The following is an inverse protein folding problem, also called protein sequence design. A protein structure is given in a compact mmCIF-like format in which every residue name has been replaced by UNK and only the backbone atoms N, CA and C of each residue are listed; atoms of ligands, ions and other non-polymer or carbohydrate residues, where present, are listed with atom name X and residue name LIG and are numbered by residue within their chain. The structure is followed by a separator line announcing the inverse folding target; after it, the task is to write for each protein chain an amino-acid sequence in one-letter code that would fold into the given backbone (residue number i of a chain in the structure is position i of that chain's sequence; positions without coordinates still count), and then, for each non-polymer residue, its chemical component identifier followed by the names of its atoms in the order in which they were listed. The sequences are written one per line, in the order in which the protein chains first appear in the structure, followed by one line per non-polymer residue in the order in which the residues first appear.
data_IF_301745469466
#
_entry.id   IF_301745469466
#
_cell.length_a   1.000
_cell.length_b   1.000
_cell.length_c   1.000
_cell.angle_alpha   90.00
_cell.angle_beta   90.00
_cell.angle_gamma   90.00
#
_symmetry.space_group_name_H-M   'P 1'
#
loop_
_entity.id
_entity.type
_entity.pdbx_description
1 polymer ?
#
# COMPACT_ATOMS: atom_id res chain seq x y z
N UNK A 1 -2.90 -0.06 6.81
CA UNK A 1 -3.90 -0.87 5.99
C UNK A 1 -4.44 -2.15 6.19
N UNK A 2 -5.17 -2.35 5.78
CA UNK A 2 -5.79 -3.87 6.00
C UNK A 2 -5.97 -4.83 5.01
N UNK A 3 -6.01 -5.67 4.44
CA UNK A 3 -6.00 -6.16 3.36
C UNK A 3 -7.70 -6.33 2.62
N UNK A 4 -8.68 -5.96 3.62
CA UNK A 4 -10.60 -6.00 2.95
C UNK A 4 -10.21 -4.48 2.80
N UNK A 5 -9.35 -3.68 3.02
CA UNK A 5 -9.69 -2.04 2.44
C UNK A 5 -9.04 -1.74 0.95
N UNK A 6 -8.00 -2.76 0.66
CA UNK A 6 -7.23 -3.01 -0.57
C UNK A 6 -8.33 -3.92 -1.51
N UNK A 7 -9.03 -4.94 -1.21
CA UNK A 7 -9.60 -5.61 -1.59
C UNK A 7 -11.22 -4.62 -2.01
N UNK A 8 -11.01 -4.04 -1.36
CA UNK A 8 -12.69 -2.92 -1.43
C UNK A 8 -12.22 -1.73 -2.62
N UNK A 9 -11.03 -1.32 -2.48
CA UNK A 9 -10.56 -0.05 -3.39
C UNK A 9 -10.55 -0.80 -5.24
N UNK A 10 -10.16 -1.83 -5.03
CA UNK A 10 -9.74 -2.74 -6.11
C UNK A 10 -11.21 -2.94 -6.76
N UNK A 11 -12.09 -3.72 -6.22
CA UNK A 11 -12.90 -3.99 -6.84
C UNK A 11 -14.19 -3.04 -6.90
N UNK A 12 -13.84 -1.88 -6.50
CA UNK A 12 -14.79 -0.86 -6.44
C UNK A 12 -14.56 0.19 -8.06
N UNK A 13 -12.84 0.14 -8.17
CA UNK A 13 -12.20 0.27 -9.95
C UNK A 13 -12.53 -0.41 -10.66
N UNK A 14 -12.76 -2.06 -10.50
CA UNK A 14 -13.16 -2.60 -11.38
C UNK A 14 -14.64 -2.48 -11.48
N UNK A 15 -15.35 -2.16 -10.91
CA UNK A 15 -16.86 -1.61 -10.96
C UNK A 15 -17.04 -0.92 -12.29
N UNK A 16 -15.94 0.08 -11.42
CA UNK A 16 -16.51 1.73 -12.19
C UNK A 16 -16.04 1.18 -13.66
N UNK A 17 -14.99 0.75 -13.81
CA UNK A 17 -14.26 1.07 -15.23
C UNK A 17 -14.77 -0.47 -16.32
N UNK A 18 -15.51 -1.60 -15.64
CA UNK A 18 -16.02 -2.69 -15.96
C UNK A 18 -15.12 -3.56 -16.93
N UNK A 19 -13.91 -3.89 -15.73
CA UNK A 19 -12.75 -4.05 -15.69
C UNK A 19 -13.50 -5.62 -15.73
N UNK A 20 -12.19 -6.67 -15.85
CA UNK A 20 -11.80 -7.85 -14.82
C UNK A 20 -10.84 -7.85 -13.99
N UNK A 21 -10.50 -8.74 -13.19
CA UNK A 21 -9.19 -8.82 -12.02
C UNK A 21 -8.11 -8.73 -12.75
N UNK A 22 -8.13 -9.74 -13.76
CA UNK A 22 -7.32 -9.70 -14.93
C UNK A 22 -6.69 -8.59 -15.16
N UNK A 23 -7.76 -7.76 -16.27
CA UNK A 23 -7.47 -6.43 -16.59
C UNK A 23 -6.82 -5.18 -15.82
N UNK A 24 -7.20 -5.58 -14.88
CA UNK A 24 -6.77 -4.61 -13.23
C UNK A 24 -5.14 -5.05 -13.22
N UNK A 25 -4.42 -6.12 -12.99
CA UNK A 25 -3.73 -6.69 -12.96
C UNK A 25 -2.40 -6.38 -14.03
N UNK A 26 -3.22 -6.36 -15.15
CA UNK A 26 -1.95 -5.77 -16.49
C UNK A 26 -2.06 -4.09 -16.26
N UNK A 27 -2.91 -3.65 -15.82
CA UNK A 27 -3.48 -2.17 -15.94
C UNK A 27 -2.21 -1.15 -14.87
N UNK A 28 -1.75 -2.36 -13.51
CA UNK A 28 -0.90 -1.85 -13.06
C UNK A 28 0.66 -2.15 -12.94
N UNK A 29 0.61 -3.09 -14.82
CA UNK A 29 2.16 -3.55 -14.96
C UNK A 29 2.23 -4.73 -14.36
N UNK A 30 1.34 -5.79 -13.97
CA UNK A 30 1.62 -7.07 -13.32
C UNK A 30 1.44 -8.05 -14.36
N UNK A 31 1.36 -9.51 -13.75
CA UNK A 31 0.93 -10.78 -14.82
C UNK A 31 -0.38 -10.88 -14.39
N UNK A 32 -0.93 -11.08 -15.49
CA UNK A 32 -2.47 -11.08 -15.72
C UNK A 32 -3.49 -12.08 -14.94
N UNK A 33 -2.49 -12.59 -14.01
CA UNK A 33 -3.15 -13.65 -13.02
C UNK A 33 -2.81 -13.71 -11.56
N UNK A 34 -1.66 -12.35 -11.86
CA UNK A 34 -1.77 -12.08 -10.44
C UNK A 34 -2.34 -12.22 -8.97
N UNK A 35 -3.17 -10.80 -9.22
CA UNK A 35 -4.35 -10.61 -8.41
C UNK A 35 -5.32 -11.63 -8.06
N UNK A 36 -5.25 -12.72 -9.01
CA UNK A 36 -6.60 -13.56 -8.53
C UNK A 36 -5.16 -14.73 -7.73
N UNK A 37 -4.16 -14.96 -7.93
CA UNK A 37 -3.16 -15.84 -6.89
C UNK A 37 -3.37 -15.16 -5.82
N UNK A 38 -3.15 -13.44 -5.71
CA UNK A 38 -2.73 -12.78 -4.26
C UNK A 38 -4.09 -13.33 -3.95
N UNK A 39 -5.41 -13.36 -4.16
CA UNK A 39 -6.33 -13.65 -3.80
C UNK A 39 -6.55 -14.98 -2.67
N UNK A 40 -5.81 -16.06 -3.28
CA UNK A 40 -5.95 -17.31 -2.81
C UNK A 40 -4.22 -17.54 -2.08
N UNK A 41 -3.99 -16.61 -1.57
CA UNK A 41 -2.70 -16.41 -0.53
C UNK A 41 -2.94 -15.82 1.19
N UNK A 42 -2.46 -16.74 2.01
CA UNK A 42 -2.59 -16.61 3.51
C UNK A 42 -2.87 -15.12 3.58
N UNK A 43 -2.05 -14.32 3.22
CA UNK A 43 -1.72 -12.66 3.60
C UNK A 43 -2.85 -12.20 2.73
N UNK A 44 -3.23 -12.75 1.79
CA UNK A 44 -4.33 -11.77 0.62
C UNK A 44 -3.99 -10.16 0.47
N UNK A 45 -2.71 -10.03 0.52
CA UNK A 45 -2.23 -8.61 0.31
C UNK A 45 -0.55 -8.66 -0.60
N UNK A 46 -0.67 -7.47 -0.41
CA UNK A 46 0.75 -7.88 -2.13
C UNK A 46 2.04 -7.10 -0.98
N UNK A 47 2.80 -7.34 -1.54
CA UNK A 47 4.72 -6.78 -0.79
C UNK A 47 4.71 -5.75 -1.60
N UNK A 48 5.50 -5.32 -0.50
CA UNK A 48 5.72 -3.62 -0.38
C UNK A 48 6.13 -3.31 -1.97
N UNK A 49 7.19 -4.07 -2.65
CA UNK A 49 7.36 -3.45 -3.96
C UNK A 49 6.06 -3.74 -4.76
N UNK A 50 5.21 -4.69 -4.86
CA UNK A 50 3.38 -4.62 -5.64
C UNK A 50 3.15 -3.81 -5.20
N UNK A 51 2.87 -3.53 -4.11
CA UNK A 51 1.81 -2.36 -3.44
C UNK A 51 1.89 -1.25 -3.91
N UNK A 52 3.41 -1.04 -4.61
CA UNK A 52 4.05 0.64 -5.24
C UNK A 52 3.16 0.55 -6.70
N UNK A 53 2.97 -0.30 -7.09
CA UNK A 53 2.33 -0.61 -8.48
C UNK A 53 0.85 -0.02 -8.61
N UNK A 54 0.09 -0.16 -7.38
CA UNK A 54 -1.50 0.58 -7.13
C UNK A 54 -1.52 1.88 -6.48
N UNK A 55 -0.66 2.52 -6.52
CA UNK A 55 -0.41 4.04 -6.24
C UNK A 55 -1.55 4.66 -6.12
N UNK A 56 -2.04 4.39 -8.00
CA UNK A 56 -3.24 5.57 -8.10
C UNK A 56 -4.80 5.10 -7.75
N UNK A 57 -4.81 3.42 -6.96
CA UNK A 57 -5.94 3.28 -6.26
C UNK A 57 -5.98 4.05 -4.97
N UNK A 58 -4.69 4.77 -4.47
CA UNK A 58 -4.72 5.25 -2.84
C UNK A 58 -4.42 6.82 -2.97
N UNK A 59 -4.65 7.18 -1.84
CA UNK A 59 -3.79 8.81 -1.75
C UNK A 59 -2.85 8.38 -1.31
N UNK A 60 -1.56 8.87 -1.26
CA UNK A 60 -0.12 8.82 -0.97
C UNK A 60 -0.19 8.92 0.96
N UNK A 61 -1.06 9.16 1.30
CA UNK A 61 -1.19 8.97 2.82
C UNK A 61 -1.56 7.46 3.19
N UNK A 62 -2.66 7.03 2.29
CA UNK A 62 -2.63 5.46 2.37
C UNK A 62 -1.74 4.62 2.29
N UNK A 63 -0.89 5.09 0.90
CA UNK A 63 0.30 4.57 0.77
C UNK A 63 1.12 4.42 1.49
N UNK A 64 1.43 5.89 2.27
CA UNK A 64 2.61 6.39 3.48
C UNK A 64 2.18 4.90 4.59
N UNK A 65 0.85 5.05 4.73
CA UNK A 65 0.42 4.20 6.09
C UNK A 65 0.37 2.50 6.10
N UNK A 66 0.20 2.33 4.66
CA UNK A 66 0.49 0.94 4.25
C UNK A 66 1.42 0.24 3.91
N UNK A 67 2.66 1.24 3.77
CA UNK A 67 4.25 0.65 3.33
C UNK A 67 4.95 0.62 4.75
N UNK A 68 4.49 1.26 5.67
CA UNK A 68 4.91 1.86 7.04
C UNK A 68 4.67 0.64 8.12
N UNK A 69 3.62 -0.52 7.69
CA UNK A 69 3.37 -1.31 8.11
C UNK A 69 3.69 -2.92 8.08
N UNK A 70 5.18 -2.72 7.20
CA UNK A 70 5.49 -3.79 6.89
C UNK A 70 6.54 -3.44 7.79
N UNK A 71 7.51 -5.16 8.41
CA UNK A 71 8.45 -4.62 9.02
C UNK A 71 9.61 -4.39 8.67
N UNK A 72 10.20 -4.90 7.69
CA UNK A 72 11.22 -4.42 6.75
C UNK A 72 10.56 -4.02 5.41
N UNK A 73 11.23 -2.74 4.46
CA UNK A 73 10.84 -2.08 3.16
C UNK A 73 12.21 -2.92 2.28
N UNK A 74 12.32 -3.15 1.60
CA UNK A 74 13.41 -3.23 0.23
C UNK A 74 13.14 -1.97 0.21
N UNK A 75 14.69 -1.54 -0.49
CA UNK A 75 15.48 -0.39 -0.90
C UNK A 75 14.08 0.70 -1.84
N UNK A 76 13.86 0.18 -2.90
CA UNK A 76 12.78 0.40 -3.74
C UNK A 76 12.21 0.95 -3.11
N UNK A 77 10.80 0.04 -1.98
CA UNK A 77 9.99 0.75 -1.15
C UNK A 77 9.93 1.94 -0.29
N UNK A 78 11.09 2.06 0.72
CA UNK A 78 11.48 2.61 0.89
C UNK A 78 11.79 4.26 0.18
N UNK A 79 12.11 4.29 -0.93
CA UNK A 79 12.52 5.42 -1.89
C UNK A 79 11.63 5.88 -2.13
N UNK A 80 10.20 5.11 -2.30
CA UNK A 80 9.32 5.50 -3.05
C UNK A 80 8.45 6.52 -1.71
N UNK A 81 8.77 5.51 -0.15
CA UNK A 81 8.16 6.80 0.80
C UNK A 81 8.33 8.41 0.91
N UNK A 82 10.07 8.62 0.53
CA UNK A 82 10.13 9.87 0.21
C UNK A 82 9.38 10.98 -0.97
N UNK A 83 8.71 9.90 -1.65
CA UNK A 83 8.20 10.60 -2.90
C UNK A 83 7.06 10.74 -2.70
N UNK A 84 6.13 10.06 -1.87
CA UNK A 84 4.86 10.43 -1.07
C UNK A 84 4.53 12.11 -0.60
N UNK A 85 3.58 12.57 -1.56
CA UNK A 85 3.26 14.18 -0.53
C UNK A 85 2.05 13.66 0.63
N UNK A 86 2.89 13.45 1.37
CA UNK A 86 2.25 13.11 2.63
C UNK A 86 1.73 14.49 3.30
N UNK A 87 0.74 13.86 4.22
CA UNK A 87 -0.47 15.31 4.82
C UNK A 87 0.27 15.57 5.76
N UNK A 88 -0.07 17.14 6.78
CA UNK A 88 1.03 17.55 8.01
C UNK A 88 0.18 16.68 9.20
N UNK A 89 -0.60 15.80 9.03
CA UNK A 89 -0.92 15.20 10.28
C UNK A 89 -0.50 13.65 10.40
N UNK A 90 0.10 12.96 9.14
CA UNK A 90 0.17 12.00 9.04
C UNK A 90 2.12 12.21 9.48
N UNK A 91 2.84 13.49 9.20
CA UNK A 91 3.98 14.05 9.44
C UNK A 91 3.90 14.02 10.92
N UNK A 92 2.76 14.58 11.42
CA UNK A 92 3.22 14.96 12.85
C UNK A 92 3.11 14.04 13.53
N UNK A 93 2.19 12.59 13.11
CA UNK A 93 1.82 11.71 14.09
C UNK A 93 3.03 10.55 13.75
N UNK A 94 3.89 11.00 13.01
CA UNK A 94 4.96 10.04 12.85
C UNK A 94 6.32 10.92 13.56
N UNK A 95 6.11 12.43 13.98
CA UNK A 95 6.92 13.03 14.59
C UNK A 95 7.30 12.84 15.59
N UNK A 96 5.18 12.56 16.88
CA UNK A 96 5.31 11.99 17.80
C UNK A 96 5.74 10.74 17.89
N UNK A 97 5.52 9.63 16.99
CA UNK A 97 5.75 8.37 16.88
C UNK A 97 7.36 8.13 17.67
N UNK A 98 7.86 8.80 16.84
CA UNK A 98 9.57 8.85 16.90
C UNK A 98 9.90 9.44 18.29
N UNK A 99 9.10 10.96 18.69
CA UNK A 99 9.59 11.44 20.18
C UNK A 99 8.82 10.42 20.87
N UNK A 100 8.42 9.68 21.09
CA UNK A 100 8.00 8.52 21.99
C UNK A 100 8.71 7.41 22.66
N UNK A 101 9.51 6.54 21.11
CA UNK A 101 10.69 5.63 21.10
C UNK A 101 11.37 6.49 21.33
N UNK A 102 12.02 7.63 21.64
CA UNK A 102 12.93 8.08 22.33
C UNK A 102 13.14 8.44 23.57
N UNK A 103 11.70 8.78 24.08
CA UNK A 103 11.68 8.77 25.53
C UNK A 103 11.14 7.98 26.37
N UNK A 104 11.34 6.83 25.87
CA UNK A 104 11.26 5.24 26.64
C UNK A 104 12.60 4.79 26.99
N UNK A 105 13.65 5.27 27.08
CA UNK A 105 14.92 4.91 27.55
C UNK A 105 14.77 5.83 29.10
N UNK A 106 14.13 5.46 29.76
CA UNK A 106 14.25 5.58 31.33
C UNK A 106 14.93 4.38 32.37
#
# INVERSE_FOLDING_TARGET
MKPEYFWEKINTFRKEEDMTLRAVSRYVGLPDTYLQNLKNKKNNFPTPTKLIKFREFFTDDEMFEALRSYELLPKEADSFLLELKVSKDIRLKNRLKRKMQRGVSI
#
